data_IF_288050486612
#
_entry.id   IF_288050486612
#
_cell.length_a   1.000
_cell.length_b   1.000
_cell.length_c   1.000
_cell.angle_alpha   90.00
_cell.angle_beta   90.00
_cell.angle_gamma   90.00
#
_symmetry.space_group_name_H-M   'P 1'
#
loop_
_entity.id
_entity.type
_entity.pdbx_description
1 polymer ?
#
# COMPACT_ATOMS: atom_id res chain seq x y z
N UNK A 1 20.63 -38.33 60.87
CA UNK A 1 19.32 -37.53 61.33
C UNK A 1 19.70 -35.86 60.32
N UNK A 2 18.74 -36.20 59.12
CA UNK A 2 19.24 -35.11 57.85
C UNK A 2 18.28 -34.07 57.99
N UNK A 3 18.23 -33.09 58.31
CA UNK A 3 17.71 -31.52 58.43
C UNK A 3 16.78 -31.61 56.97
N UNK A 4 15.31 -31.62 57.36
CA UNK A 4 14.52 -31.51 55.80
C UNK A 4 14.29 -30.03 55.73
N UNK A 5 15.00 -29.77 54.62
CA UNK A 5 14.78 -28.54 53.93
C UNK A 5 13.51 -28.05 53.68
N UNK A 6 12.53 -27.23 54.19
CA UNK A 6 11.73 -26.33 54.13
C UNK A 6 11.23 -25.48 52.74
N UNK A 7 10.96 -25.66 51.69
CA UNK A 7 10.80 -25.34 50.67
C UNK A 7 9.49 -23.81 50.97
N UNK A 8 10.41 -22.60 51.01
CA UNK A 8 9.43 -21.78 51.15
C UNK A 8 8.42 -21.58 49.54
N UNK A 9 7.64 -21.71 49.35
CA UNK A 9 6.25 -21.70 48.42
C UNK A 9 6.16 -20.37 48.46
N UNK A 10 6.60 -19.02 48.30
CA UNK A 10 6.25 -17.45 47.69
C UNK A 10 5.49 -17.65 47.00
N UNK A 11 4.14 -18.09 46.88
CA UNK A 11 3.43 -17.43 45.55
C UNK A 11 2.70 -16.65 46.19
N UNK A 12 3.53 -15.15 45.12
CA UNK A 12 2.87 -13.91 44.71
C UNK A 12 1.85 -13.70 44.03
N UNK A 13 0.56 -13.30 44.74
CA UNK A 13 -0.32 -13.16 43.94
C UNK A 13 -0.91 -11.64 43.38
N UNK A 14 -1.07 -11.27 42.11
CA UNK A 14 -1.70 -9.67 42.33
C UNK A 14 -2.38 -8.97 43.34
N UNK A 15 -1.98 -8.13 43.59
CA UNK A 15 -3.12 -7.24 44.45
C UNK A 15 -4.44 -6.68 43.44
N UNK A 16 -5.38 -6.34 44.17
CA UNK A 16 -6.87 -5.58 43.51
C UNK A 16 -6.51 -4.48 43.12
N UNK A 17 -5.15 -3.72 43.95
CA UNK A 17 -4.85 -2.61 43.39
C UNK A 17 -3.87 -2.48 42.35
N UNK A 18 -2.98 -3.44 41.91
CA UNK A 18 -2.43 -3.52 41.18
C UNK A 18 -2.92 -3.81 39.62
N UNK A 19 -4.00 -4.52 39.56
CA UNK A 19 -4.98 -4.59 38.95
C UNK A 19 -5.53 -3.32 38.01
N UNK A 20 -6.36 -2.66 39.27
CA UNK A 20 -6.73 -1.28 38.81
C UNK A 20 -5.86 -0.20 38.18
N UNK A 21 -4.24 0.09 38.66
CA UNK A 21 -3.38 0.81 38.60
C UNK A 21 -3.27 0.27 36.87
N UNK A 22 -3.10 -1.07 36.28
CA UNK A 22 -2.40 -1.38 35.06
C UNK A 22 -3.65 -1.08 34.30
N UNK A 23 -4.72 -1.68 34.53
CA UNK A 23 -6.02 -1.04 33.39
C UNK A 23 -6.23 0.70 33.27
N UNK A 24 -6.06 1.22 34.49
CA UNK A 24 -5.95 2.45 34.33
C UNK A 24 -4.99 3.18 32.84
N UNK A 25 -3.58 2.93 33.42
CA UNK A 25 -2.80 2.96 32.74
C UNK A 25 -2.66 2.40 30.65
N UNK A 26 -3.39 1.26 30.88
CA UNK A 26 -3.53 1.19 29.64
C UNK A 26 -4.77 1.56 29.21
N UNK A 27 -6.04 2.12 29.73
CA UNK A 27 -6.84 3.05 29.37
C UNK A 27 -6.52 4.55 28.76
N UNK A 28 -5.47 5.11 29.36
CA UNK A 28 -4.79 6.37 29.04
C UNK A 28 -4.06 6.39 27.60
N UNK A 29 -2.89 5.21 27.98
CA UNK A 29 -2.21 4.96 26.19
C UNK A 29 -3.31 4.51 25.31
N UNK A 30 -4.24 3.39 25.44
CA UNK A 30 -5.20 3.57 24.91
C UNK A 30 -5.89 4.65 23.55
N UNK A 31 -6.44 5.16 24.95
CA UNK A 31 -6.84 6.87 24.06
C UNK A 31 -5.88 7.67 23.54
N UNK A 32 -5.04 8.03 23.97
CA UNK A 32 -3.93 8.55 22.79
C UNK A 32 -3.62 8.12 21.72
N UNK A 33 -3.47 6.52 21.25
CA UNK A 33 -3.34 6.01 20.25
C UNK A 33 -4.28 6.13 19.05
N UNK A 34 -5.21 6.15 19.57
CA UNK A 34 -6.62 6.24 17.96
C UNK A 34 -6.77 7.20 17.41
N UNK A 35 -5.54 8.27 18.01
CA UNK A 35 -5.88 9.41 17.47
C UNK A 35 -4.90 9.80 16.43
N UNK A 36 -3.59 9.27 16.75
CA UNK A 36 -2.69 9.14 15.50
C UNK A 36 -2.78 8.57 14.54
N UNK A 37 -3.31 6.74 15.03
CA UNK A 37 -3.56 6.05 13.57
C UNK A 37 -4.30 6.58 12.66
N UNK A 38 -5.53 6.85 12.66
CA UNK A 38 -6.28 7.93 11.87
C UNK A 38 -5.71 8.57 10.92
N UNK A 39 -5.13 9.67 11.08
CA UNK A 39 -4.01 10.10 10.60
C UNK A 39 -3.15 9.50 9.66
N UNK A 40 -2.31 8.67 10.10
CA UNK A 40 -1.14 7.90 9.41
C UNK A 40 -2.05 6.84 7.94
N UNK A 41 -2.79 6.48 7.88
CA UNK A 41 -3.66 5.75 7.14
C UNK A 41 -4.00 6.33 6.08
N UNK A 42 -4.14 7.50 5.71
CA UNK A 42 -3.86 8.06 4.46
C UNK A 42 -2.79 7.69 3.66
N UNK A 43 -1.93 8.10 4.54
CA UNK A 43 -0.39 8.52 3.85
C UNK A 43 0.26 6.89 3.59
N UNK A 44 -0.20 5.36 4.18
CA UNK A 44 0.42 4.59 4.03
C UNK A 44 -0.91 4.26 2.50
N UNK A 45 -1.79 3.99 2.41
CA UNK A 45 -3.06 3.77 1.53
C UNK A 45 -2.16 4.77 -0.15
N UNK A 46 -2.08 5.94 0.10
CA UNK A 46 -1.46 6.34 -0.75
C UNK A 46 -0.14 5.74 -1.17
N UNK A 47 0.82 5.92 -0.47
CA UNK A 47 1.99 4.92 -0.58
C UNK A 47 1.78 3.32 -1.18
N UNK A 48 0.84 2.71 -0.93
CA UNK A 48 0.34 1.41 -1.36
C UNK A 48 0.26 1.22 -2.52
N UNK A 49 -1.07 2.48 -3.01
CA UNK A 49 -1.66 2.61 -4.34
C UNK A 49 -0.51 2.77 -5.10
N UNK A 50 0.43 3.81 -5.00
CA UNK A 50 1.32 4.43 -5.90
C UNK A 50 2.31 3.01 -5.99
N UNK A 51 2.94 2.38 -4.98
CA UNK A 51 3.44 1.40 -5.58
C UNK A 51 2.89 0.29 -6.07
N UNK A 52 1.33 0.05 -5.85
CA UNK A 52 0.50 -0.96 -6.88
C UNK A 52 0.58 -0.39 -8.13
N UNK A 53 0.03 0.71 -8.40
CA UNK A 53 0.08 0.99 -9.91
C UNK A 53 1.42 1.35 -10.15
N UNK A 54 2.99 1.57 -10.21
CA UNK A 54 4.30 1.49 -10.39
C UNK A 54 4.36 -0.56 -10.64
N UNK A 55 4.08 -0.94 -10.01
CA UNK A 55 4.26 -2.53 -9.92
C UNK A 55 3.27 -2.46 -11.35
N UNK A 56 2.27 -2.31 -11.74
CA UNK A 56 1.70 -2.98 -12.57
C UNK A 56 1.92 -2.22 -14.11
N UNK A 57 2.76 -1.31 -13.76
CA UNK A 57 3.48 -0.30 -14.87
C UNK A 57 4.70 -0.87 -15.68
N UNK A 58 5.42 -1.65 -14.21
CA UNK A 58 6.63 -2.32 -14.80
C UNK A 58 6.11 -3.44 -15.39
N UNK A 59 5.41 -4.42 -14.51
CA UNK A 59 4.67 -5.79 -15.07
C UNK A 59 4.39 -5.54 -16.93
N UNK A 60 3.13 -4.39 -17.28
CA UNK A 60 3.06 -4.06 -18.63
C UNK A 60 3.92 -4.21 -19.54
N UNK A 61 5.04 -3.39 -18.99
CA UNK A 61 6.25 -3.03 -19.80
C UNK A 61 7.15 -4.20 -19.77
N UNK A 62 7.23 -5.38 -18.82
CA UNK A 62 8.03 -6.50 -19.07
C UNK A 62 7.23 -7.34 -20.03
N UNK A 63 5.78 -7.46 -19.67
CA UNK A 63 5.13 -8.36 -21.39
C UNK A 63 4.78 -8.02 -22.10
N UNK A 64 4.95 -6.25 -22.46
CA UNK A 64 5.27 -5.88 -24.11
C UNK A 64 6.43 -6.24 -24.54
N UNK A 65 7.50 -6.45 -23.84
CA UNK A 65 9.07 -6.83 -24.38
C UNK A 65 9.19 -8.63 -24.27
N UNK A 66 8.34 -9.42 -23.67
CA UNK A 66 8.48 -10.81 -23.37
C UNK A 66 7.57 -11.09 -24.37
N UNK A 67 6.68 -10.38 -24.69
CA UNK A 67 5.18 -11.29 -25.92
C UNK A 67 5.60 -10.30 -27.35
N UNK A 68 6.54 -9.58 -27.35
CA UNK A 68 6.85 -8.70 -28.46
C UNK A 68 5.32 -7.66 -29.23
N UNK A 69 4.57 -7.52 -28.56
CA UNK A 69 3.38 -6.76 -28.78
C UNK A 69 3.15 -5.67 -27.65
N UNK A 70 2.29 -4.62 -28.56
CA UNK A 70 1.83 -3.25 -27.48
C UNK A 70 0.89 -3.81 -26.04
N UNK A 71 1.40 -3.11 -25.59
CA UNK A 71 0.40 -2.94 -23.77
C UNK A 71 -0.04 -1.92 -23.41
N UNK A 72 -1.34 -1.53 -23.56
CA UNK A 72 -1.81 -0.30 -23.34
C UNK A 72 -2.56 0.08 -21.78
N UNK A 73 -2.52 0.64 -21.17
CA UNK A 73 -2.66 1.27 -19.77
C UNK A 73 -3.63 2.26 -20.35
N UNK A 74 -5.00 1.81 -19.64
CA UNK A 74 -6.08 2.94 -20.17
C UNK A 74 -6.54 3.42 -18.85
N UNK A 75 -7.05 4.55 -18.81
CA UNK A 75 -7.73 5.47 -17.23
C UNK A 75 -9.00 4.72 -17.75
N UNK A 76 -10.07 4.42 -16.77
CA UNK A 76 -11.34 3.88 -16.80
C UNK A 76 -11.99 4.84 -15.73
N UNK A 77 -11.71 4.97 -15.13
CA UNK A 77 -12.34 6.08 -13.54
C UNK A 77 -11.35 6.39 -12.79
N UNK A 78 -11.31 7.53 -11.37
CA UNK A 78 -10.96 7.91 -10.65
C UNK A 78 -10.29 7.04 -9.50
N UNK A 79 -10.40 5.57 -9.65
CA UNK A 79 -10.27 4.29 -9.37
C UNK A 79 -9.63 3.07 -9.68
N UNK A 80 -9.90 3.31 -11.24
CA UNK A 80 -10.04 2.32 -12.22
C UNK A 80 -9.20 2.26 -13.02
N UNK A 81 -8.26 1.28 -13.60
CA UNK A 81 -7.47 1.23 -15.14
C UNK A 81 -7.79 -0.05 -15.93
N UNK A 82 -7.44 -0.08 -16.94
CA UNK A 82 -7.09 -1.61 -17.64
C UNK A 82 -6.16 -1.48 -18.20
N UNK A 83 -5.37 -2.88 -18.19
CA UNK A 83 -4.33 -3.26 -19.48
C UNK A 83 -4.33 -4.08 -20.06
N UNK A 84 -4.23 -4.16 -20.82
CA UNK A 84 -4.34 -4.94 -22.61
C UNK A 84 -2.95 -4.98 -23.03
N UNK A 85 -2.75 -6.39 -22.85
CA UNK A 85 -2.01 -7.41 -24.05
C UNK A 85 -2.06 -7.50 -25.05
N UNK A 86 -1.45 -6.72 -26.12
CA UNK A 86 -1.65 -6.71 -27.79
C UNK A 86 -3.31 -6.23 -28.09
N UNK A 87 -3.93 -7.44 -28.79
CA UNK A 87 -5.39 -7.57 -29.00
C UNK A 87 -6.15 -8.36 -27.92
N UNK A 88 -5.65 -9.08 -26.81
CA UNK A 88 -5.78 -9.70 -25.62
C UNK A 88 -7.36 -9.32 -25.18
N UNK A 89 -7.46 -10.31 -23.92
CA UNK A 89 -8.56 -9.00 -23.28
C UNK A 89 -7.94 -8.42 -22.49
N UNK A 90 -8.90 -7.35 -22.16
CA UNK A 90 -8.60 -6.30 -21.28
C UNK A 90 -8.41 -6.87 -19.61
N UNK A 91 -7.44 -6.47 -18.68
CA UNK A 91 -7.43 -6.80 -17.37
C UNK A 91 -8.13 -5.40 -16.86
N UNK A 92 -9.20 -5.39 -15.86
CA UNK A 92 -9.17 -4.17 -15.20
C UNK A 92 -8.71 -4.40 -13.68
N UNK A 93 -7.93 -3.24 -13.14
CA UNK A 93 -7.94 -3.03 -12.06
C UNK A 93 -8.25 -1.98 -11.16
N UNK A 94 -9.28 -2.13 -9.76
CA UNK A 94 -9.64 -1.54 -9.22
C UNK A 94 -8.63 -1.18 -8.26
N UNK A 95 -8.91 -0.31 -7.73
CA UNK A 95 -7.56 0.76 -6.28
C UNK A 95 -8.72 0.75 -5.20
N UNK A 96 -10.09 0.78 -5.25
CA UNK A 96 -11.09 1.31 -4.37
C UNK A 96 -11.08 0.07 -3.12
N UNK A 97 -10.89 -0.77 -3.39
CA UNK A 97 -10.99 -2.02 -2.32
C UNK A 97 -9.78 -2.00 -1.50
N UNK A 98 -8.95 -2.12 -2.24
CA UNK A 98 -7.53 -1.96 -1.05
C UNK A 98 -7.09 -0.57 -0.82
N UNK A 99 -7.01 0.59 -1.50
CA UNK A 99 -7.00 1.76 -1.04
C UNK A 99 -8.10 2.71 -0.82
N UNK A 100 -8.85 2.52 -0.18
CA UNK A 100 -9.98 3.21 -0.31
C UNK A 100 -9.78 5.11 0.02
N UNK A 101 -10.55 5.84 -0.50
CA UNK A 101 -10.01 7.36 -0.77
C UNK A 101 -8.77 7.81 -1.20
N UNK A 102 -8.22 7.34 -2.43
CA UNK A 102 -6.92 7.36 -2.89
C UNK A 102 -7.63 7.49 -4.58
N UNK A 103 -7.40 8.82 -5.26
CA UNK A 103 -7.63 8.79 -6.46
C UNK A 103 -6.82 8.89 -7.84
N UNK A 104 -6.55 8.16 -8.87
CA UNK A 104 -5.55 8.39 -9.51
C UNK A 104 -6.59 9.16 -11.05
N UNK A 105 -5.17 9.78 -11.57
CA UNK A 105 -5.78 10.35 -12.79
C UNK A 105 -4.32 10.35 -13.63
N UNK A 106 -4.60 10.46 -14.72
CA UNK A 106 -3.52 10.13 -16.12
C UNK A 106 -4.15 9.75 -17.48
N UNK A 107 -3.25 10.45 -18.63
CA UNK A 107 -3.77 9.75 -19.44
C UNK A 107 -2.79 8.60 -19.94
N UNK A 108 -3.58 8.05 -21.01
CA UNK A 108 -3.44 6.52 -21.56
C UNK A 108 -2.34 6.21 -21.68
N UNK A 109 -1.06 5.54 -21.52
CA UNK A 109 -0.21 4.83 -21.48
C UNK A 109 0.03 3.94 -22.91
N UNK A 110 1.27 3.75 -23.66
CA UNK A 110 1.40 2.69 -24.47
C UNK A 110 2.49 1.99 -24.44
N UNK A 111 3.06 1.25 -23.88
CA UNK A 111 4.39 0.56 -24.02
C UNK A 111 3.77 -0.24 -25.65
N UNK A 112 5.48 0.11 -26.06
CA UNK A 112 5.64 -0.42 -27.57
C UNK A 112 6.50 -2.21 -27.14
N UNK A 113 6.23 -2.90 -28.23
CA UNK A 113 7.16 -3.99 -27.77
C UNK A 113 8.51 -4.11 -27.54
N UNK A 114 9.20 -2.83 -27.72
CA UNK A 114 10.74 -3.36 -27.43
C UNK A 114 10.84 -2.07 -26.21
N UNK A 115 9.52 -1.93 -24.92
CA UNK A 115 9.59 -1.37 -23.68
C UNK A 115 9.64 0.09 -23.76
N UNK A 116 9.23 0.73 -25.05
CA UNK A 116 9.46 2.41 -24.62
C UNK A 116 7.98 2.70 -24.73
N UNK A 117 7.75 4.32 -24.46
CA UNK A 117 6.32 4.90 -24.16
C UNK A 117 6.62 6.15 -24.46
N UNK A 118 5.83 6.72 -24.96
CA UNK A 118 5.91 8.42 -24.58
C UNK A 118 5.71 8.83 -23.34
N UNK A 119 6.76 9.84 -22.94
CA UNK A 119 6.82 10.32 -21.83
C UNK A 119 5.22 10.83 -21.01
N UNK A 120 5.67 10.30 -19.90
CA UNK A 120 3.61 9.78 -18.76
C UNK A 120 4.17 10.53 -17.67
N UNK A 121 2.96 11.20 -16.91
CA UNK A 121 2.44 11.53 -15.13
C UNK A 121 1.47 10.91 -14.89
N UNK A 122 1.56 10.53 -14.20
CA UNK A 122 0.43 9.60 -13.06
C UNK A 122 0.41 10.24 -11.81
N UNK A 123 -0.65 11.05 -11.63
CA UNK A 123 -0.91 11.94 -10.35
C UNK A 123 -2.06 10.61 -9.70
N UNK A 124 -1.87 10.28 -8.54
CA UNK A 124 -2.11 9.62 -7.60
C UNK A 124 -2.20 10.73 -5.57
N UNK A 125 -3.68 10.86 -5.46
CA UNK A 125 -4.02 11.68 -4.69
C UNK A 125 -5.50 10.97 -3.26
N UNK A 126 -5.02 11.86 -2.80
CA UNK A 126 -6.05 11.71 -1.17
C UNK A 126 -5.66 12.70 -0.35
N UNK A 127 -6.48 12.37 1.00
CA UNK A 127 -6.26 13.58 2.39
C UNK A 127 -4.89 13.17 2.69
N UNK A 128 -4.29 12.86 2.27
CA UNK A 128 -3.04 13.08 2.89
C UNK A 128 -2.28 13.72 1.97
N UNK A 129 -2.20 13.87 0.64
CA UNK A 129 -1.44 14.77 -0.05
C UNK A 129 -1.46 13.91 -1.85
N UNK A 130 -0.55 14.34 -2.41
CA UNK A 130 -0.23 13.67 -3.91
C UNK A 130 1.09 12.95 -3.81
N UNK A 131 0.93 12.04 -4.74
CA UNK A 131 1.96 11.47 -5.06
C UNK A 131 2.32 10.84 -6.71
N UNK A 132 3.18 11.19 -7.60
CA UNK A 132 3.40 11.39 -8.62
C UNK A 132 3.89 10.54 -9.39
N UNK A 133 3.78 9.39 -10.21
CA UNK A 133 4.75 8.08 -10.79
C UNK A 133 4.56 8.87 -12.81
N UNK A 134 6.10 9.30 -12.65
CA UNK A 134 6.92 9.75 -14.07
C UNK A 134 7.45 8.38 -14.89
N UNK A 135 7.16 8.43 -15.73
CA UNK A 135 7.44 7.09 -17.12
C UNK A 135 8.12 7.97 -18.26
N UNK A 136 9.43 7.62 -18.21
CA UNK A 136 10.31 8.31 -18.94
C UNK A 136 10.32 7.45 -20.73
N UNK A 137 10.73 8.20 -21.65
CA UNK A 137 10.72 7.78 -23.01
C UNK A 137 11.15 6.06 -22.78
N UNK A 138 12.43 5.67 -22.35
CA UNK A 138 12.80 4.69 -21.90
C UNK A 138 12.09 3.13 -21.22
N UNK A 139 10.74 3.75 -20.77
CA UNK A 139 9.84 3.22 -20.22
C UNK A 139 10.25 3.28 -18.21
N UNK A 140 11.36 3.32 -17.91
CA UNK A 140 11.48 3.95 -16.75
C UNK A 140 10.76 4.29 -15.78
N UNK A 141 9.76 3.75 -15.06
CA UNK A 141 9.24 4.32 -13.76
C UNK A 141 9.64 4.75 -12.69
N UNK A 142 9.18 5.85 -12.14
CA UNK A 142 9.72 6.30 -10.78
C UNK A 142 8.54 6.91 -9.75
N UNK A 143 8.64 6.95 -9.03
CA UNK A 143 7.74 7.25 -8.00
C UNK A 143 8.81 8.56 -7.50
N UNK A 144 7.80 9.83 -7.35
CA UNK A 144 8.30 10.63 -6.94
C UNK A 144 7.44 11.40 -5.46
#
# INVERSE_FOLDING_TARGET
MTPALKTINTRFGFTLYEVIVVMAIIAIVSAISIFNYRAWIPGIRLNGAARQVMSDLVAARMSSVKENVSVAIMHLSNHSYSVTVGSGASSIKDLQPDFPGTTLSFTSVLFSSRGTTSPRTLTLQNSSGIKTITIAITGRVKIN
#
